data_IF_298548753430
#
_entry.id   IF_298548753430
#
_cell.length_a   1.000
_cell.length_b   1.000
_cell.length_c   1.000
_cell.angle_alpha   90.00
_cell.angle_beta   90.00
_cell.angle_gamma   90.00
#
_symmetry.space_group_name_H-M   'P 1'
#
loop_
_entity.id
_entity.type
_entity.pdbx_description
1 polymer ?
#
# COMPACT_ATOMS: atom_id res chain seq x y z
N UNK A 1 12.88 11.19 4.72
CA UNK A 1 10.57 11.24 5.48
C UNK A 1 10.12 10.76 5.35
N UNK A 2 8.97 11.04 5.98
CA UNK A 2 7.86 9.74 5.88
C UNK A 2 6.60 9.83 5.38
N UNK A 3 6.16 9.16 5.02
CA UNK A 3 5.16 8.77 3.75
C UNK A 3 3.60 8.51 4.76
N UNK A 4 2.81 9.41 4.40
CA UNK A 4 1.51 9.03 4.87
C UNK A 4 0.32 8.34 3.59
N UNK A 5 -0.33 8.10 4.18
CA UNK A 5 -1.79 7.25 3.86
C UNK A 5 -2.84 7.40 4.11
N UNK A 6 -4.15 8.55 3.85
CA UNK A 6 -5.09 8.31 4.52
C UNK A 6 -6.18 7.57 4.03
N UNK A 7 -6.48 6.63 4.42
CA UNK A 7 -8.09 5.20 4.54
C UNK A 7 -9.39 5.99 4.43
N UNK A 8 -9.43 6.89 5.73
CA UNK A 8 -11.07 7.34 6.55
C UNK A 8 -10.21 8.54 7.23
N UNK A 9 -10.98 9.50 7.43
CA UNK A 9 -10.47 10.60 8.36
C UNK A 9 -9.60 9.66 9.83
N UNK A 10 -9.93 9.10 10.78
CA UNK A 10 -9.66 8.76 11.71
C UNK A 10 -9.13 7.04 11.20
N UNK A 11 -8.08 6.74 10.02
CA UNK A 11 -7.09 5.77 9.37
C UNK A 11 -6.11 5.95 8.95
N UNK A 12 -4.70 6.43 9.15
CA UNK A 12 -4.15 7.20 8.87
C UNK A 12 -2.77 6.47 9.02
N UNK A 13 -1.91 6.11 8.06
CA UNK A 13 -0.97 4.98 7.96
C UNK A 13 0.46 5.99 7.85
N UNK A 14 1.09 6.41 8.20
CA UNK A 14 2.90 6.91 8.79
C UNK A 14 4.28 6.23 8.52
N UNK A 15 4.19 5.35 7.57
CA UNK A 15 5.30 4.95 7.90
C UNK A 15 6.85 5.61 7.45
N UNK A 16 8.05 5.02 8.16
CA UNK A 16 9.10 5.66 7.10
C UNK A 16 8.99 6.01 5.67
N UNK A 17 9.29 6.72 5.09
CA UNK A 17 9.30 6.81 3.76
C UNK A 17 9.89 6.00 2.75
N UNK A 18 10.98 5.43 3.15
CA UNK A 18 11.37 3.90 2.41
C UNK A 18 10.47 2.66 2.28
N UNK A 19 9.62 2.38 3.67
CA UNK A 19 8.74 1.50 3.79
C UNK A 19 7.12 2.01 2.50
N UNK A 20 7.28 3.70 2.36
CA UNK A 20 6.21 3.73 1.86
C UNK A 20 6.08 3.71 0.86
N UNK A 21 7.63 3.88 -0.02
CA UNK A 21 7.90 3.81 -1.01
C UNK A 21 7.61 2.45 -1.75
N UNK A 22 8.37 1.95 -0.86
CA UNK A 22 8.44 0.18 -1.40
C UNK A 22 7.18 -0.51 -1.22
N UNK A 23 6.25 -0.34 -0.21
CA UNK A 23 4.56 -1.00 -0.64
C UNK A 23 3.70 -0.24 -1.88
N UNK A 24 4.00 0.90 -2.08
CA UNK A 24 3.64 1.69 -3.41
C UNK A 24 3.80 0.90 -4.54
N UNK A 25 5.42 1.04 -5.01
CA UNK A 25 5.94 0.34 -5.34
C UNK A 25 5.52 -1.13 -6.12
N UNK A 26 5.53 -2.36 -5.11
CA UNK A 26 4.68 -3.23 -5.28
C UNK A 26 3.67 -3.46 -5.63
N UNK A 27 2.66 -2.70 -5.03
CA UNK A 27 1.51 -2.51 -5.49
C UNK A 27 1.31 -2.38 -7.26
N UNK A 28 2.25 -0.85 -7.06
CA UNK A 28 1.57 -0.64 -8.57
C UNK A 28 2.32 -1.72 -9.52
N UNK A 29 3.79 -2.72 -9.39
CA UNK A 29 4.01 -3.77 -10.30
C UNK A 29 2.82 -4.66 -10.70
N UNK A 30 2.02 -5.03 -9.49
CA UNK A 30 0.52 -5.85 -9.20
C UNK A 30 -0.76 -5.27 -10.25
N UNK A 31 -0.99 -3.73 -10.46
CA UNK A 31 -1.79 -3.43 -10.78
C UNK A 31 -1.37 -3.16 -12.03
N UNK A 32 -0.38 -2.91 -12.51
CA UNK A 32 -0.31 -2.24 -13.88
C UNK A 32 -0.69 -3.08 -15.18
N UNK A 33 -0.98 -3.96 -15.71
CA UNK A 33 -1.77 -4.81 -16.03
C UNK A 33 -3.60 -4.87 -15.71
N UNK A 34 -3.83 -4.61 -14.63
CA UNK A 34 -5.16 -4.20 -14.40
C UNK A 34 -6.25 -3.13 -14.31
N UNK A 35 -5.13 -1.80 -13.74
CA UNK A 35 -5.39 -0.82 -13.75
C UNK A 35 -3.79 0.68 -13.59
N UNK A 36 -3.87 0.34 -14.85
CA UNK A 36 -2.30 1.42 -14.84
C UNK A 36 -2.49 3.06 -14.58
N UNK A 37 -3.57 3.43 -14.67
CA UNK A 37 -4.23 4.78 -13.81
C UNK A 37 -3.58 4.99 -12.55
N UNK A 38 -4.53 3.56 -11.51
CA UNK A 38 -4.03 3.13 -10.66
C UNK A 38 -2.50 3.45 -9.98
N UNK A 39 -1.64 2.30 -10.76
CA UNK A 39 -0.67 1.94 -10.68
C UNK A 39 0.31 3.55 -10.22
N UNK A 40 -0.29 4.21 -11.75
CA UNK A 40 0.69 5.53 -12.13
C UNK A 40 0.50 6.50 -10.49
N UNK A 41 -1.24 6.48 -10.05
CA UNK A 41 -1.18 7.38 -8.59
C UNK A 41 -0.49 7.01 -7.93
N UNK A 42 -0.31 5.58 -7.81
CA UNK A 42 0.78 4.67 -6.31
C UNK A 42 2.16 5.54 -6.79
N UNK A 43 2.66 5.03 -7.64
CA UNK A 43 3.77 5.43 -8.47
C UNK A 43 4.11 7.22 -8.25
N UNK A 44 3.32 7.79 -8.39
CA UNK A 44 3.15 9.45 -8.21
C UNK A 44 2.98 9.81 -6.85
N UNK A 45 2.99 8.98 -5.56
CA UNK A 45 2.55 9.43 -4.94
C UNK A 45 4.00 9.41 -3.62
N UNK A 46 4.99 8.89 -4.15
CA UNK A 46 6.18 8.37 -3.84
C UNK A 46 6.90 9.88 -3.26
N UNK A 47 7.43 9.61 -1.80
CA UNK A 47 8.45 10.03 -1.38
C UNK A 47 9.12 11.66 -2.09
N UNK A 48 9.95 10.32 -2.82
CA UNK A 48 10.82 11.70 -3.76
C UNK A 48 9.65 12.28 -4.89
N UNK A 49 8.56 11.75 -5.16
CA UNK A 49 7.68 11.91 -7.01
C UNK A 49 6.93 13.21 -5.91
N UNK A 50 6.16 13.40 -4.96
CA UNK A 50 5.37 14.18 -4.35
C UNK A 50 4.94 14.04 -2.75
N UNK A 51 6.28 13.77 -2.58
CA UNK A 51 6.72 14.14 -1.12
C UNK A 51 5.57 13.35 -0.19
N UNK A 52 5.20 12.06 -0.01
CA UNK A 52 5.05 10.83 0.58
C UNK A 52 3.14 10.92 0.27
N UNK A 53 2.64 11.60 0.14
CA UNK A 53 1.29 11.29 0.44
C UNK A 53 0.12 10.57 -0.68
N UNK A 54 -0.48 9.85 -0.05
CA UNK A 54 -2.08 9.25 -0.64
C UNK A 54 -2.85 9.39 0.18
N UNK A 55 -4.18 10.19 -0.88
CA UNK A 55 -5.22 9.84 -0.14
C UNK A 55 -6.68 8.94 -0.87
N UNK A 56 -7.08 7.97 0.05
CA UNK A 56 -7.71 7.49 -0.28
C UNK A 56 -9.15 7.21 0.17
N UNK A 57 -9.41 8.29 1.11
CA UNK A 57 -11.07 8.77 1.48
C UNK A 57 -12.20 8.79 0.88
N UNK A 58 -11.78 9.38 -0.28
CA UNK A 58 -13.09 9.24 -1.02
C UNK A 58 -13.58 8.20 -2.32
N UNK A 59 -12.13 7.40 -2.01
CA UNK A 59 -12.25 6.17 -3.02
C UNK A 59 -13.50 5.07 -2.64
N UNK A 60 -14.00 4.60 -4.02
CA UNK A 60 -14.83 3.88 -3.98
C UNK A 60 -14.59 2.64 -3.59
N UNK A 61 -15.33 1.03 -3.44
CA UNK A 61 -14.92 -0.24 -3.38
C UNK A 61 -14.55 -0.95 -4.11
N UNK A 62 -14.65 -0.29 -4.67
CA UNK A 62 -14.08 -1.30 -6.18
C UNK A 62 -12.33 -1.15 -5.84
N UNK A 63 -12.30 0.49 -5.86
CA UNK A 63 -10.81 0.46 -6.03
C UNK A 63 -9.80 0.18 -4.70
N UNK A 64 -10.71 0.09 -3.52
CA UNK A 64 -10.16 -0.68 -2.79
C UNK A 64 -10.35 -2.25 -2.57
N UNK A 65 -11.04 -3.16 -4.00
CA UNK A 65 -10.97 -4.12 -3.90
C UNK A 65 -9.91 -4.79 -4.44
N UNK A 66 -9.35 -3.58 -5.32
CA UNK A 66 -8.18 -4.03 -6.50
C UNK A 66 -7.03 -3.51 -5.61
N UNK A 67 -7.19 -2.26 -4.50
CA UNK A 67 -5.91 -2.54 -3.71
C UNK A 67 -5.68 -3.73 -2.92
N UNK A 68 -6.56 -4.28 -2.38
CA UNK A 68 -6.36 -5.50 -1.59
C UNK A 68 -5.76 -6.71 -2.00
N UNK A 69 -6.39 -6.81 -3.12
CA UNK A 69 -5.93 -8.17 -4.17
C UNK A 69 -4.53 -7.72 -4.70
N UNK A 70 -3.86 -6.61 -5.18
CA UNK A 70 -2.76 -6.50 -5.25
C UNK A 70 -2.00 -6.60 -4.26
N UNK A 71 -2.03 -5.72 -2.80
CA UNK A 71 -1.65 -5.86 -2.04
C UNK A 71 -1.58 -7.54 -1.05
N UNK A 72 -2.39 -8.35 -1.30
CA UNK A 72 -1.94 -9.52 -1.12
C UNK A 72 -1.02 -10.11 -1.97
N UNK A 73 -1.49 -9.96 -2.83
CA UNK A 73 -0.31 -10.58 -4.25
C UNK A 73 1.68 -10.47 -4.07
N UNK A 74 1.55 -8.89 -3.75
CA UNK A 74 2.86 -8.54 -3.31
C UNK A 74 3.49 -9.22 -2.11
N UNK A 75 2.24 -8.95 -0.96
CA UNK A 75 3.09 -9.21 0.36
C UNK A 75 3.44 -11.34 -0.12
N UNK A 76 2.34 -11.85 -0.24
CA UNK A 76 2.74 -12.63 -0.52
C UNK A 76 3.97 -13.05 -1.54
N UNK A 77 4.68 -12.38 -2.73
CA UNK A 77 5.88 -12.78 -3.25
C UNK A 77 6.57 -11.84 -2.18
N UNK A 78 6.97 -11.11 -1.17
CA UNK A 78 7.64 -10.46 -0.55
C UNK A 78 8.29 -11.58 0.20
N UNK A 79 6.84 -11.95 0.98
CA UNK A 79 7.46 -13.22 1.90
C UNK A 79 8.27 -14.68 0.96
N UNK A 80 7.96 -14.56 0.00
CA UNK A 80 8.27 -15.94 -0.71
C UNK A 80 9.88 -15.61 -1.27
N UNK A 81 10.45 -14.00 -1.68
CA UNK A 81 11.53 -13.24 -1.93
C UNK A 81 12.75 -13.68 -0.79
N UNK A 82 12.18 -13.58 0.71
CA UNK A 82 12.63 -13.33 1.76
C UNK A 82 13.78 -12.28 1.80
N UNK A 83 14.40 -12.46 2.98
CA UNK A 83 15.32 -11.63 3.45
C UNK A 83 16.19 -11.79 2.17
N UNK A 84 16.84 -12.38 1.62
CA UNK A 84 17.99 -12.90 0.51
C UNK A 84 17.14 -12.07 -0.96
N UNK A 85 15.78 -11.79 -0.78
CA UNK A 85 15.34 -10.78 -2.00
C UNK A 85 15.30 -8.92 -1.59
N UNK A 86 15.58 -8.67 -0.33
CA UNK A 86 15.70 -7.86 0.36
C UNK A 86 17.18 -7.07 0.17
N UNK A 87 17.71 -5.88 0.06
CA UNK A 87 19.19 -5.57 -0.13
C UNK A 87 19.11 -5.04 1.55
N UNK A 88 18.45 -5.44 2.13
CA UNK A 88 19.06 -4.58 3.81
C UNK A 88 17.92 -6.04 4.65
N UNK A 89 18.62 -7.25 5.29
CA UNK A 89 18.02 -7.84 6.02
C UNK A 89 17.52 -7.38 7.30
N UNK A 90 18.22 -6.71 7.67
CA UNK A 90 17.50 -5.94 9.16
C UNK A 90 16.70 -5.54 9.50
N UNK A 91 16.10 -4.93 7.91
CA UNK A 91 14.61 -4.19 8.05
C UNK A 91 13.34 -5.09 7.26
N UNK A 92 13.53 -6.19 6.89
CA UNK A 92 12.81 -7.46 6.61
C UNK A 92 11.65 -7.58 7.43
N UNK A 93 11.68 -7.69 8.74
CA UNK A 93 10.92 -7.87 9.19
C UNK A 93 10.13 -6.96 9.78
N UNK A 94 10.69 -5.89 9.76
CA UNK A 94 10.28 -4.51 9.77
C UNK A 94 8.68 -4.01 8.28
N UNK A 95 9.68 -4.11 7.12
CA UNK A 95 8.71 -3.92 6.31
C UNK A 95 7.87 -5.21 6.50
N UNK A 96 8.02 -6.25 6.59
CA UNK A 96 6.79 -7.17 6.29
C UNK A 96 5.65 -6.71 7.72
N UNK A 97 6.30 -6.41 8.62
CA UNK A 97 4.60 -5.38 9.62
C UNK A 97 4.38 -4.77 9.40
N UNK A 98 5.20 -3.77 8.48
CA UNK A 98 4.56 -2.59 7.81
C UNK A 98 3.67 -2.38 6.79
N UNK A 99 4.31 -3.59 6.21
CA UNK A 99 3.11 -4.32 5.14
C UNK A 99 1.78 -4.79 5.57
N UNK A 100 2.01 -5.48 6.45
CA UNK A 100 0.87 -6.35 7.01
C UNK A 100 -0.31 -5.04 7.51
N UNK A 101 0.30 -4.12 8.61
CA UNK A 101 -0.41 -2.90 8.85
C UNK A 101 -1.20 -2.06 7.75
N UNK A 102 -0.66 -1.92 6.51
CA UNK A 102 -0.66 -1.30 5.24
C UNK A 102 -2.20 -2.25 4.98
N UNK A 103 -2.48 -3.50 5.29
CA UNK A 103 -3.14 -4.80 4.11
C UNK A 103 -4.27 -4.36 5.26
N UNK A 104 -4.18 -4.18 6.66
CA UNK A 104 -4.79 -4.16 7.63
C UNK A 104 -5.89 -3.14 7.47
N UNK A 105 -5.43 -2.10 7.44
CA UNK A 105 -5.99 -0.72 7.17
C UNK A 105 -7.35 -0.67 5.53
N UNK A 106 -6.03 -0.83 4.92
CA UNK A 106 -7.18 -1.24 3.59
C UNK A 106 -8.13 -2.26 3.81
N UNK A 107 -8.28 -3.24 4.24
CA UNK A 107 -9.53 -4.17 4.88
C UNK A 107 -10.36 -3.54 5.78
N UNK A 108 -9.73 -2.22 6.69
CA UNK A 108 -11.11 -1.77 7.42
C UNK A 108 -11.41 -0.59 6.85
N UNK A 109 -10.75 0.17 5.54
CA UNK A 109 -11.38 1.01 4.90
C UNK A 109 -12.35 0.36 4.10
N UNK A 110 -12.27 -0.76 3.28
CA UNK A 110 -12.97 -1.39 2.58
C UNK A 110 -14.55 -1.77 3.26
N UNK A 111 -14.29 -2.12 4.42
CA UNK A 111 -15.84 -2.34 5.36
C UNK A 111 -16.66 -1.54 6.12
N UNK A 112 -15.94 -0.23 6.15
CA UNK A 112 -16.41 1.08 6.06
C UNK A 112 -17.44 1.83 4.95
N UNK A 113 -16.75 0.75 4.15
CA UNK A 113 -17.65 1.10 2.35
C UNK A 113 -18.41 0.62 2.36
N UNK A 114 -19.37 -0.51 3.25
CA UNK A 114 -20.51 -1.51 3.48
C UNK A 114 -21.92 -0.10 3.36
N UNK A 115 -22.42 0.06 2.07
CA UNK A 115 -23.60 1.39 2.96
C UNK A 115 -24.24 0.24 3.74
N UNK A 116 -24.91 0.79 4.25
CA UNK A 116 -26.44 -0.31 5.21
C UNK A 116 -26.86 -0.14 3.49
N UNK A 117 -27.66 -1.56 3.42
CA UNK A 117 -28.53 -1.67 2.59
C UNK A 117 -29.89 -1.11 2.80
#
# INVERSE_FOLDING_TARGET
MAGTLEVTDELCWMPSGWVFDTVLERLACELHAQDPNLADQLLGARTDANGGYLDLRERDRKTFDLLLKAADVAYARLKQEGVEGEGMPEFYEGLLNQFQLFRDMLYAGQRRRVKPS
#
